data_IF_860352098302
#
_entry.id   IF_860352098302
#
_cell.length_a   1.000
_cell.length_b   1.000
_cell.length_c   1.000
_cell.angle_alpha   90.00
_cell.angle_beta   90.00
_cell.angle_gamma   90.00
#
_symmetry.space_group_name_H-M   'P 1'
#
loop_
_entity.id
_entity.type
_entity.pdbx_description
1 polymer ?
#
# COMPACT_ATOMS: atom_id res chain seq x y z
N UNK A 1 11.82 14.48 14.98
CA UNK A 1 11.83 14.05 13.90
C UNK A 1 10.95 13.05 13.20
N UNK A 2 10.65 12.65 12.29
CA UNK A 2 9.88 10.99 11.84
C UNK A 2 11.16 10.22 11.16
N UNK A 3 11.54 9.21 11.62
CA UNK A 3 12.21 8.47 11.03
C UNK A 3 11.56 7.93 9.62
N UNK A 4 12.30 7.64 8.71
CA UNK A 4 12.32 7.04 7.60
C UNK A 4 12.43 5.42 7.51
N UNK A 5 11.63 4.96 6.48
CA UNK A 5 11.71 3.28 6.03
C UNK A 5 11.76 2.91 4.81
N UNK A 6 12.14 2.35 4.30
CA UNK A 6 12.13 1.52 3.32
C UNK A 6 10.60 0.51 2.81
N UNK A 7 10.07 0.55 2.23
CA UNK A 7 9.17 -0.09 1.72
C UNK A 7 9.20 -0.67 0.23
N UNK A 8 8.55 -1.63 -0.83
CA UNK A 8 8.81 -1.86 -1.85
C UNK A 8 7.12 -1.68 -2.36
N UNK A 9 6.44 -1.00 -3.30
CA UNK A 9 5.60 -0.48 -4.33
C UNK A 9 5.84 -1.41 -5.50
N UNK A 10 4.86 -2.22 -6.12
CA UNK A 10 5.06 -3.04 -7.13
C UNK A 10 6.49 -2.94 -7.57
N UNK A 11 7.38 -3.91 -6.89
CA UNK A 11 8.69 -3.82 -6.67
C UNK A 11 9.33 -3.07 -7.08
N UNK A 12 9.36 -1.23 -6.72
CA UNK A 12 9.98 -0.33 -6.43
C UNK A 12 10.67 0.20 -5.14
N UNK A 13 11.45 0.14 -5.07
CA UNK A 13 11.81 0.83 -3.05
C UNK A 13 11.18 2.28 -3.49
N UNK A 14 10.78 3.00 -2.38
CA UNK A 14 10.38 3.98 -1.65
C UNK A 14 10.45 4.21 -0.37
N UNK A 15 11.03 5.48 -0.08
CA UNK A 15 11.06 5.79 0.95
C UNK A 15 10.12 6.38 1.51
N UNK A 16 9.37 6.07 3.08
CA UNK A 16 7.71 6.87 3.77
C UNK A 16 8.50 6.96 5.27
N UNK A 17 7.56 7.43 5.78
CA UNK A 17 7.29 8.24 7.21
C UNK A 17 7.28 6.70 8.01
N UNK A 18 8.30 6.45 9.20
CA UNK A 18 8.23 5.45 9.80
C UNK A 18 6.59 5.26 10.35
N UNK A 19 5.73 3.98 10.46
CA UNK A 19 3.89 4.19 10.84
C UNK A 19 3.46 4.53 10.16
N UNK A 20 3.40 5.21 8.61
CA UNK A 20 2.93 5.90 8.01
C UNK A 20 1.54 4.35 7.25
N UNK A 21 0.30 5.12 8.21
CA UNK A 21 -0.72 4.54 7.52
C UNK A 21 -1.05 3.92 5.75
N UNK A 22 -1.24 2.89 5.29
CA UNK A 22 -1.65 1.57 4.27
C UNK A 22 -2.38 2.63 3.47
N UNK A 23 -3.63 3.32 4.05
CA UNK A 23 -4.47 4.03 3.84
C UNK A 23 -4.30 5.31 3.35
N UNK A 24 -3.61 6.06 3.83
CA UNK A 24 -2.40 7.15 3.45
C UNK A 24 -1.67 7.04 2.22
N UNK A 25 -0.86 6.05 2.05
CA UNK A 25 -0.04 5.47 1.18
C UNK A 25 -1.10 5.41 -0.31
N UNK A 26 -2.06 4.79 -0.35
CA UNK A 26 -2.84 4.69 -0.67
C UNK A 26 -3.39 5.72 -1.37
N UNK A 27 -3.93 6.44 -0.79
CA UNK A 27 -4.21 8.19 -1.25
C UNK A 27 -3.81 8.75 -1.99
N UNK A 28 -1.96 8.66 -1.61
CA UNK A 28 -1.37 9.43 -2.63
C UNK A 28 -1.28 9.14 -3.72
N UNK A 29 -0.93 7.91 -3.87
CA UNK A 29 -0.59 7.26 -5.23
C UNK A 29 -1.83 8.04 -6.08
N UNK A 30 -2.83 8.05 -5.72
CA UNK A 30 -3.87 7.78 -6.70
C UNK A 30 -4.70 7.38 -7.42
N UNK A 31 -4.65 5.97 -7.16
CA UNK A 31 -5.24 4.60 -7.48
C UNK A 31 -6.98 4.30 -7.45
N UNK A 32 -7.31 4.05 -8.09
CA UNK A 32 -8.75 4.32 -8.12
C UNK A 32 -9.31 2.64 -7.57
N UNK A 33 -9.22 2.68 -5.65
CA UNK A 33 -10.04 1.58 -5.23
C UNK A 33 -10.82 0.72 -5.49
N UNK A 34 -11.70 1.14 -6.37
CA UNK A 34 -12.68 0.51 -6.69
C UNK A 34 -12.48 -0.73 -7.98
N UNK A 35 -10.82 -0.83 -8.56
CA UNK A 35 -10.88 -0.88 -9.52
C UNK A 35 -9.04 -1.83 -9.14
N UNK A 36 -8.69 -2.06 -8.28
CA UNK A 36 -7.54 -2.33 -7.64
C UNK A 36 -7.71 -3.54 -6.37
N UNK A 37 -6.87 -4.20 -6.61
CA UNK A 37 -6.75 -5.21 -5.20
C UNK A 37 -5.24 -4.95 -4.13
N UNK A 38 -5.05 -4.91 -3.30
CA UNK A 38 -4.37 -4.08 -2.36
C UNK A 38 -3.47 -5.29 -2.19
N UNK A 39 -2.19 -6.01 -2.32
CA UNK A 39 -2.04 -6.67 -1.44
C UNK A 39 -0.54 -6.27 -0.23
N UNK A 40 -0.55 -6.81 0.48
CA UNK A 40 0.71 -6.21 1.60
C UNK A 40 1.09 -7.65 2.00
N UNK A 41 2.40 -7.60 1.94
CA UNK A 41 3.48 -8.66 2.26
C UNK A 41 2.11 -10.43 1.70
N UNK A 42 2.01 -10.27 0.32
CA UNK A 42 1.66 -11.64 -0.61
C UNK A 42 0.40 -11.61 0.05
N UNK A 43 -0.27 -10.71 1.28
CA UNK A 43 -1.62 -11.02 1.44
C UNK A 43 -2.68 -9.53 1.30
N UNK A 44 -4.19 -10.57 0.42
CA UNK A 44 -4.99 -9.15 -0.48
C UNK A 44 -5.77 -9.04 0.96
N UNK A 45 -5.57 -7.38 0.89
CA UNK A 45 -5.93 -6.57 2.09
C UNK A 45 -7.47 -6.47 1.64
N UNK A 46 -8.10 -6.52 2.89
CA UNK A 46 -9.40 -5.66 2.72
C UNK A 46 -9.66 -4.10 2.99
N UNK A 47 -10.16 -3.52 2.11
CA UNK A 47 -10.46 -1.97 1.84
C UNK A 47 -10.64 -1.40 3.28
N UNK A 48 -11.26 -2.19 4.00
CA UNK A 48 -12.44 -2.04 5.15
C UNK A 48 -10.99 -1.88 6.22
N UNK A 49 -9.85 -2.13 5.86
CA UNK A 49 -8.18 -2.68 7.07
C UNK A 49 -7.71 -1.42 6.79
N UNK A 50 -7.68 -0.70 5.20
CA UNK A 50 -6.45 0.18 5.15
C UNK A 50 -6.38 1.28 5.64
N UNK A 51 -7.46 1.25 6.73
CA UNK A 51 -6.68 2.52 7.73
C UNK A 51 -6.22 2.28 8.96
N UNK A 52 -6.29 0.79 9.16
CA UNK A 52 -5.72 0.32 10.68
C UNK A 52 -4.45 -0.45 10.48
N UNK A 53 -3.43 -0.48 9.32
CA UNK A 53 -2.47 -1.18 9.05
C UNK A 53 -1.35 -0.13 9.01
N UNK A 54 -0.36 0.17 9.82
CA UNK A 54 0.78 0.80 9.79
C UNK A 54 1.85 -0.02 8.93
N UNK A 55 2.55 1.06 7.85
CA UNK A 55 3.83 0.19 7.51
C UNK A 55 4.64 0.05 8.40
N UNK A 56 5.56 -1.02 7.79
CA UNK A 56 6.71 -1.17 8.28
C UNK A 56 8.12 -1.26 7.38
N UNK A 57 9.44 -1.06 8.02
CA UNK A 57 10.22 -1.76 7.49
C UNK A 57 10.00 -2.62 6.32
N UNK A 58 10.42 -2.69 4.96
CA UNK A 58 10.51 -4.20 4.09
C UNK A 58 9.35 -4.69 3.49
N UNK A 59 8.11 -3.59 4.18
CA UNK A 59 7.09 -4.13 3.96
C UNK A 59 6.87 -4.28 2.01
N UNK A 60 6.28 -4.99 1.31
CA UNK A 60 6.11 -5.10 0.14
C UNK A 60 4.89 -5.12 -0.20
N UNK A 61 4.30 -3.54 -0.58
CA UNK A 61 2.89 -3.73 -1.12
C UNK A 61 3.02 -3.86 -2.62
N UNK A 62 1.82 -4.37 -3.28
CA UNK A 62 1.27 -4.65 -5.14
C UNK A 62 0.02 -4.26 -4.70
N UNK A 63 -0.03 -3.52 -5.93
CA UNK A 63 -1.46 -2.87 -6.38
C UNK A 63 -1.75 -3.05 -7.27
N UNK A 64 -2.48 -4.73 -7.99
CA UNK A 64 -2.94 -4.87 -8.60
C UNK A 64 -4.18 -4.42 -9.41
N UNK A 65 -4.36 -4.06 -10.64
CA UNK A 65 -5.61 -3.66 -11.77
C UNK A 65 -6.36 -4.99 -12.03
N UNK A 66 -7.98 -4.55 -11.57
CA UNK A 66 -8.76 -5.49 -12.43
C UNK A 66 -8.94 -5.77 -14.09
N UNK A 67 -8.40 -6.52 -14.19
CA UNK A 67 -9.00 -6.78 -15.81
C UNK A 67 -10.50 -6.92 -16.22
N UNK A 68 -10.71 -6.04 -16.97
CA UNK A 68 -12.58 -6.74 -17.68
C UNK A 68 -13.09 -5.48 -16.94
N UNK A 69 -13.48 -4.51 -16.35
CA UNK A 69 -13.67 -3.26 -15.82
C UNK A 69 -15.18 -3.69 -15.17
N UNK A 70 -15.08 -4.96 -14.50
CA UNK A 70 -16.58 -5.46 -14.04
C UNK A 70 -16.83 -4.50 -12.96
#
# INVERSE_FOLDING_TARGET
MKKKIKIKINGKINKIDDKTKLSYLVKNLKVPLKKVAIELNREIVDKKNLNRINLKVNDKIEIVHFIGGG
#
